data_IF_778780322010
#
_entry.id   IF_778780322010
#
_cell.length_a   1.000
_cell.length_b   1.000
_cell.length_c   1.000
_cell.angle_alpha   90.00
_cell.angle_beta   90.00
_cell.angle_gamma   90.00
#
_symmetry.space_group_name_H-M   'P 1'
#
loop_
_entity.id
_entity.type
_entity.pdbx_description
1 polymer ?
#
# COMPACT_ATOMS: atom_id res chain seq x y z
N UNK A 1 19.29 -47.74 -16.92
CA UNK A 1 19.33 -46.89 -15.43
C UNK A 1 18.88 -45.78 -15.74
N UNK A 2 18.03 -45.00 -15.17
CA UNK A 2 17.52 -43.98 -15.48
C UNK A 2 18.52 -42.61 -15.87
N UNK A 3 18.11 -41.71 -16.36
CA UNK A 3 17.42 -40.11 -16.20
C UNK A 3 17.23 -40.01 -17.63
N UNK A 4 15.73 -39.66 -17.29
CA UNK A 4 14.80 -38.77 -17.91
C UNK A 4 14.55 -37.66 -17.12
N UNK A 5 15.32 -36.09 -16.86
CA UNK A 5 15.18 -35.24 -16.47
C UNK A 5 13.68 -34.79 -16.75
N UNK A 6 12.44 -35.05 -15.91
CA UNK A 6 11.15 -34.36 -16.06
C UNK A 6 11.76 -33.13 -15.90
N UNK A 7 11.81 -32.06 -16.74
CA UNK A 7 12.12 -31.01 -16.72
C UNK A 7 10.34 -30.64 -16.49
N UNK A 8 9.80 -30.06 -15.45
CA UNK A 8 8.31 -29.99 -14.70
C UNK A 8 7.93 -28.41 -15.68
N UNK A 9 6.97 -28.10 -16.54
CA UNK A 9 6.33 -27.32 -17.07
C UNK A 9 6.78 -26.06 -15.82
N UNK A 10 7.37 -24.82 -16.70
CA UNK A 10 7.29 -23.83 -15.09
C UNK A 10 5.62 -23.68 -14.94
N UNK A 11 5.74 -23.47 -13.82
CA UNK A 11 4.37 -23.12 -13.29
C UNK A 11 3.80 -21.51 -13.72
N UNK A 12 2.28 -21.61 -14.24
CA UNK A 12 1.84 -20.44 -14.58
C UNK A 12 1.72 -19.55 -13.25
N UNK A 13 2.64 -18.49 -13.79
CA UNK A 13 2.68 -17.35 -13.60
C UNK A 13 1.11 -16.64 -13.00
N UNK A 14 0.80 -16.35 -11.54
CA UNK A 14 -0.40 -15.28 -11.59
C UNK A 14 0.18 -14.24 -10.67
N UNK A 15 -0.93 -13.37 -10.74
CA UNK A 15 -0.62 -12.22 -10.13
C UNK A 15 -0.97 -11.77 -8.85
N UNK A 16 -0.45 -10.95 -7.96
CA UNK A 16 -0.35 -11.20 -6.54
C UNK A 16 -0.25 -9.81 -6.16
N UNK A 17 -1.60 -8.91 -5.07
CA UNK A 17 -1.71 -7.70 -4.91
C UNK A 17 -1.08 -7.48 -4.03
N UNK A 18 -0.11 -6.48 -3.88
CA UNK A 18 0.83 -6.28 -2.91
C UNK A 18 0.56 -4.57 -2.19
N UNK A 19 0.28 -4.33 -1.38
CA UNK A 19 -0.06 -3.14 -0.58
C UNK A 19 0.80 -2.57 0.05
N UNK A 20 1.83 -0.98 -0.13
CA UNK A 20 2.54 -0.79 0.63
C UNK A 20 1.90 0.10 1.65
N UNK A 21 1.84 -0.22 3.15
CA UNK A 21 1.18 0.30 3.79
C UNK A 21 1.59 1.73 4.27
N UNK A 22 2.43 2.36 4.20
CA UNK A 22 2.89 4.01 4.06
C UNK A 22 2.35 4.87 3.32
N UNK A 23 2.47 4.22 1.77
CA UNK A 23 1.76 5.20 0.40
C UNK A 23 1.03 5.12 0.22
N UNK A 24 0.17 3.90 0.92
CA UNK A 24 -1.48 3.11 0.25
C UNK A 24 -1.24 3.03 -1.02
N UNK A 25 -0.29 2.77 -1.95
CA UNK A 25 0.19 2.50 -3.56
C UNK A 25 0.05 0.95 -3.28
N UNK A 26 -0.46 0.41 -4.84
CA UNK A 26 -0.63 -1.14 -4.68
C UNK A 26 0.31 -1.53 -5.83
N UNK A 27 0.73 -2.55 -5.91
CA UNK A 27 1.48 -2.99 -6.82
C UNK A 27 0.94 -4.78 -7.27
N UNK A 28 1.23 -4.84 -8.30
CA UNK A 28 0.46 -6.20 -8.71
C UNK A 28 2.09 -6.81 -9.52
N UNK A 29 1.94 -7.98 -8.92
CA UNK A 29 3.23 -8.58 -9.09
C UNK A 29 3.01 -10.01 -9.33
N UNK A 30 4.01 -10.63 -10.59
CA UNK A 30 3.80 -11.96 -11.50
C UNK A 30 4.59 -12.65 -10.86
N UNK A 31 4.27 -13.37 -9.57
CA UNK A 31 4.76 -15.06 -9.16
C UNK A 31 3.93 -16.37 -9.72
N UNK A 32 5.13 -17.34 -9.13
CA UNK A 32 4.91 -18.85 -9.03
C UNK A 32 4.46 -19.07 -7.50
N UNK A 33 3.06 -20.02 -7.59
CA UNK A 33 2.50 -20.70 -6.16
C UNK A 33 3.89 -21.37 -5.65
N UNK A 34 4.99 -21.77 -6.35
CA UNK A 34 5.77 -22.41 -5.83
C UNK A 34 7.47 -21.50 -5.10
N UNK A 35 7.23 -20.40 -5.76
CA UNK A 35 8.33 -18.93 -4.95
C UNK A 35 8.07 -19.37 -3.68
N UNK A 36 9.15 -18.64 -2.98
CA UNK A 36 9.22 -18.60 -1.69
C UNK A 36 8.83 -16.90 -1.57
N UNK A 37 8.47 -16.94 -0.75
CA UNK A 37 8.26 -15.11 0.27
C UNK A 37 9.77 -14.13 -0.02
N UNK A 38 10.52 -14.87 0.54
CA UNK A 38 11.89 -14.42 0.28
C UNK A 38 12.37 -14.16 -1.42
N UNK A 39 11.77 -15.04 -2.46
CA UNK A 39 11.97 -14.34 -3.43
C UNK A 39 10.67 -12.82 -4.37
N UNK A 40 9.31 -13.47 -3.48
CA UNK A 40 8.57 -11.69 -3.68
C UNK A 40 9.57 -10.36 -2.78
N UNK A 41 10.05 -10.46 -1.71
CA UNK A 41 10.86 -10.11 -1.04
C UNK A 41 12.10 -9.53 -1.98
N UNK A 42 12.41 -10.14 -2.47
CA UNK A 42 13.96 -9.71 -3.88
C UNK A 42 12.80 -8.73 -5.02
N UNK A 43 11.83 -8.88 -5.40
CA UNK A 43 10.70 -8.53 -6.30
C UNK A 43 10.59 -7.15 -5.64
N UNK A 44 9.75 -6.95 -4.42
CA UNK A 44 9.79 -5.82 -3.70
C UNK A 44 10.51 -4.73 -3.94
N UNK A 45 11.97 -5.19 -3.47
CA UNK A 45 13.23 -4.43 -3.34
C UNK A 45 13.62 -4.13 -4.38
N UNK A 46 13.14 -4.06 -5.55
CA UNK A 46 13.62 -3.75 -6.99
C UNK A 46 12.40 -3.11 -7.43
N UNK A 47 11.24 -3.13 -7.20
CA UNK A 47 9.62 -2.21 -7.30
C UNK A 47 9.66 -1.00 -6.43
N UNK A 48 10.03 -1.29 -5.40
CA UNK A 48 9.96 -0.04 -3.69
C UNK A 48 11.43 0.10 -3.38
N UNK A 49 11.82 1.41 -2.88
CA UNK A 49 12.90 1.54 -2.34
C UNK A 49 13.34 0.90 -0.96
N UNK A 50 12.32 -0.23 -0.75
CA UNK A 50 12.52 -1.00 0.96
C UNK A 50 13.63 -1.60 0.89
N UNK A 51 14.64 -1.52 1.41
CA UNK A 51 15.46 -2.78 1.83
C UNK A 51 14.95 -4.28 2.43
N UNK A 52 15.56 -5.24 1.72
CA UNK A 52 14.80 -6.61 2.36
C UNK A 52 15.14 -6.91 4.24
N UNK A 53 15.92 -6.22 4.47
CA UNK A 53 16.08 -6.54 6.41
C UNK A 53 14.37 -5.60 6.93
N UNK A 54 14.85 -4.31 6.17
CA UNK A 54 13.97 -3.71 6.46
C UNK A 54 12.04 -4.01 6.04
N UNK A 55 11.65 -4.84 5.24
CA UNK A 55 10.01 -5.50 5.01
C UNK A 55 9.89 -7.03 5.66
N UNK A 56 8.52 -6.09 6.00
CA UNK A 56 7.55 -6.83 7.01
C UNK A 56 6.38 -6.74 6.38
N UNK A 57 6.31 -8.18 5.34
CA UNK A 57 5.22 -8.39 5.20
C UNK A 57 4.13 -9.26 5.99
N UNK A 58 2.52 -8.74 5.84
CA UNK A 58 1.87 -9.29 6.47
C UNK A 58 0.65 -9.18 5.56
N UNK A 59 0.05 -10.73 5.57
CA UNK A 59 -0.94 -11.00 5.36
C UNK A 59 -2.02 -11.54 6.02
N UNK A 60 -3.71 -11.17 6.66
CA UNK A 60 -4.38 -11.32 7.74
C UNK A 60 -4.44 -11.27 9.14
N UNK A 61 -2.84 -10.87 9.13
CA UNK A 61 -2.13 -10.29 10.50
C UNK A 61 -1.05 -11.43 10.78
N UNK A 62 -0.61 -12.41 10.20
CA UNK A 62 0.08 -13.02 9.66
C UNK A 62 1.40 -12.37 9.27
N UNK A 63 2.57 -12.28 9.75
CA UNK A 63 3.65 -11.99 9.04
C UNK A 63 4.30 -13.56 8.23
N UNK A 64 4.78 -12.75 7.40
CA UNK A 64 4.93 -13.64 6.17
C UNK A 64 6.64 -14.48 6.26
N UNK A 65 6.78 -15.13 6.22
CA UNK A 65 8.30 -15.87 6.62
C UNK A 65 9.00 -16.05 5.30
N UNK A 66 10.19 -16.25 5.56
CA UNK A 66 11.38 -15.95 4.04
C UNK A 66 10.80 -17.17 3.59
N UNK A 67 11.28 -18.24 4.26
CA UNK A 67 11.99 -19.85 3.67
C UNK A 67 10.62 -20.20 3.46
N UNK A 68 9.23 -19.85 3.89
CA UNK A 68 8.00 -20.41 3.69
C UNK A 68 7.47 -20.11 2.22
N UNK A 69 6.85 -20.87 1.24
CA UNK A 69 6.28 -21.03 0.08
C UNK A 69 5.28 -20.02 -0.16
N UNK A 70 5.00 -19.49 -1.26
CA UNK A 70 4.08 -18.63 -1.46
C UNK A 70 2.36 -19.22 -1.10
N UNK A 71 2.54 -20.68 -1.54
CA UNK A 71 1.21 -21.31 -1.51
C UNK A 71 0.61 -21.94 -0.45
N UNK A 72 1.84 -21.66 0.64
CA UNK A 72 1.28 -21.89 2.16
C UNK A 72 0.72 -21.37 2.37
N UNK A 73 0.38 -19.89 1.96
CA UNK A 73 -0.38 -18.70 2.21
C UNK A 73 -1.71 -18.46 1.20
N UNK A 74 -1.86 -19.09 0.47
CA UNK A 74 -2.70 -18.97 -0.61
C UNK A 74 -2.44 -17.80 -1.93
N UNK A 75 -1.52 -17.86 -1.89
CA UNK A 75 -0.60 -16.92 -2.93
C UNK A 75 0.79 -17.41 -3.76
N UNK A 76 0.40 -17.27 -5.23
CA UNK A 76 -0.35 -15.67 -5.54
C UNK A 76 -1.90 -16.14 -5.84
N UNK A 77 -3.25 -14.72 -5.81
CA UNK A 77 -4.11 -14.28 -6.37
C UNK A 77 -4.81 -14.85 -4.87
N UNK A 78 -4.47 -14.75 -3.78
CA UNK A 78 -5.24 -14.50 -2.55
C UNK A 78 -5.41 -13.15 -1.94
N UNK A 79 -5.72 -12.86 -0.58
CA UNK A 79 -5.81 -11.76 -0.09
C UNK A 79 -4.80 -10.83 -0.36
N UNK A 80 -4.69 -9.33 0.12
CA UNK A 80 -4.03 -8.26 -0.18
C UNK A 80 -2.72 -8.77 0.73
N UNK A 81 -1.48 -8.30 0.18
CA UNK A 81 -0.34 -8.32 1.43
C UNK A 81 0.17 -6.96 1.89
N UNK A 82 -0.11 -7.05 2.98
CA UNK A 82 0.68 -5.34 3.61
C UNK A 82 2.25 -5.38 3.27
N UNK A 83 3.11 -4.33 2.66
CA UNK A 83 4.08 -4.16 2.96
C UNK A 83 3.94 -2.79 4.36
N UNK A 84 5.18 -3.62 5.25
CA UNK A 84 5.74 -2.25 5.81
C UNK A 84 6.61 -1.83 5.51
N UNK A 85 7.41 -1.04 6.24
CA UNK A 85 8.87 -0.56 5.99
C UNK A 85 8.97 -0.30 7.67
N UNK A 86 10.21 -1.53 8.42
CA UNK A 86 10.51 -1.32 9.58
C UNK A 86 11.30 -0.22 9.92
N UNK A 87 11.71 0.94 9.27
CA UNK A 87 12.48 2.04 9.25
C UNK A 87 11.24 3.36 9.52
N UNK A 88 10.51 3.07 8.42
CA UNK A 88 8.97 4.20 9.70
C UNK A 88 8.45 4.02 10.90
N UNK A 89 8.38 2.60 11.16
CA UNK A 89 8.02 2.38 12.44
C UNK A 89 9.01 2.72 13.55
N UNK A 90 10.07 2.87 13.20
CA UNK A 90 11.10 3.39 14.31
C UNK A 90 10.30 4.50 14.78
N UNK A 91 10.41 4.64 16.25
CA UNK A 91 10.17 6.26 17.15
C UNK A 91 10.30 7.10 16.93
N UNK A 92 11.82 7.80 16.23
CA UNK A 92 12.37 8.54 15.70
C UNK A 92 12.07 9.20 14.23
N UNK A 93 11.43 7.78 13.63
CA UNK A 93 11.37 8.18 12.17
C UNK A 93 10.59 9.79 11.85
N UNK A 94 11.29 9.78 10.95
CA UNK A 94 10.00 11.31 10.65
C UNK A 94 8.27 10.90 9.90
N UNK A 95 7.90 11.78 10.43
CA UNK A 95 6.57 11.46 9.69
C UNK A 95 6.38 11.31 8.13
N UNK A 96 5.64 9.89 7.83
CA UNK A 96 5.25 9.89 6.50
C UNK A 96 5.11 11.21 5.30
N UNK A 97 5.62 11.59 4.44
CA UNK A 97 5.05 12.66 3.70
C UNK A 97 3.43 12.63 3.44
N UNK A 98 2.92 13.32 3.61
CA UNK A 98 1.47 13.65 3.60
C UNK A 98 1.54 13.84 1.39
N UNK A 99 1.27 12.99 0.93
CA UNK A 99 0.73 12.74 -0.30
C UNK A 99 -0.10 13.83 -0.92
N UNK A 100 0.28 15.12 -0.60
CA UNK A 100 -0.57 16.56 -1.04
C UNK A 100 -1.47 15.99 -2.50
N UNK A 101 -3.00 15.91 -2.13
CA UNK A 101 -3.83 15.96 -3.30
C UNK A 101 -3.84 17.44 -3.73
N UNK A 102 -2.42 17.62 -4.62
CA UNK A 102 -2.26 19.24 -5.43
C UNK A 102 -3.22 19.18 -6.18
N UNK A 103 -3.92 20.60 -6.13
CA UNK A 103 -4.72 21.05 -6.35
C UNK A 103 -4.37 21.58 -7.87
N UNK A 104 -5.11 20.56 -8.71
CA UNK A 104 -4.84 20.88 -10.28
C UNK A 104 -5.83 22.34 -10.40
N UNK A 105 -5.12 23.62 -10.44
CA UNK A 105 -5.09 24.78 -10.54
C UNK A 105 -5.53 24.47 -12.52
N UNK A 106 -6.59 24.95 -12.34
CA UNK A 106 -6.83 25.05 -13.87
C UNK A 106 -6.29 26.37 -14.57
N UNK A 107 -5.98 26.61 -15.78
CA UNK A 107 -5.05 27.27 -16.62
C UNK A 107 -6.31 27.69 -17.08
N UNK A 108 -7.11 28.73 -16.69
CA UNK A 108 -8.40 29.32 -17.39
C UNK A 108 -7.88 30.46 -18.27
N UNK A 109 -7.81 30.03 -19.74
CA UNK A 109 -7.65 31.68 -20.75
C UNK A 109 -8.31 32.98 -20.20
N UNK A 110 -7.92 33.73 -20.06
CA UNK A 110 -8.26 35.00 -19.50
C UNK A 110 -8.86 35.98 -20.96
N UNK A 111 -7.94 35.34 -22.39
CA UNK A 111 -8.10 35.78 -23.84
C UNK A 111 -7.64 35.19 -24.78
N UNK A 112 -8.36 35.04 -25.63
CA UNK A 112 -8.02 34.31 -26.85
C UNK A 112 -6.83 34.80 -27.63
N UNK A 113 -6.16 33.73 -27.59
CA UNK A 113 -5.22 33.44 -28.40
C UNK A 113 -4.80 34.14 -29.98
N UNK A 114 -4.38 34.67 -30.28
CA UNK A 114 -4.07 35.48 -32.00
C UNK A 114 -4.72 34.89 -32.97
N UNK A 115 -3.95 32.98 -32.79
CA UNK A 115 -3.90 32.05 -34.02
C UNK A 115 -5.48 31.65 -33.53
N UNK A 116 -6.08 31.78 -32.56
CA UNK A 116 -7.67 31.07 -32.06
C UNK A 116 -8.61 31.90 -32.38
N UNK A 117 -8.19 33.91 -32.53
CA UNK A 117 -9.17 34.85 -33.00
C UNK A 117 -9.28 35.08 -34.04
N UNK A 118 -10.72 34.78 -34.51
CA UNK A 118 -11.62 35.74 -35.75
C UNK A 118 -10.71 36.83 -36.17
N UNK A 119 -10.76 37.03 -37.19
CA UNK A 119 -10.70 38.91 -37.93
C UNK A 119 -10.82 40.02 -36.62
N UNK A 120 -10.05 40.82 -36.64
CA UNK A 120 -10.69 41.86 -35.92
C UNK A 120 -11.71 42.40 -36.05
N UNK A 121 -12.91 42.75 -35.18
CA UNK A 121 -13.94 43.44 -35.42
C UNK A 121 -13.49 44.79 -36.17
N UNK A 122 -12.69 45.54 -36.08
CA UNK A 122 -12.51 46.80 -36.39
C UNK A 122 -12.15 46.91 -37.50
N UNK A 123 -11.96 45.83 -38.30
CA UNK A 123 -11.69 45.56 -39.75
C UNK A 123 -12.95 45.27 -40.91
N UNK A 124 -13.72 45.10 -40.35
CA UNK A 124 -15.30 45.52 -41.17
C UNK A 124 -16.07 46.33 -40.90
N UNK A 125 -16.83 46.38 -42.36
CA UNK A 125 -17.64 48.04 -42.78
C UNK A 125 -18.78 47.57 -42.04
N UNK A 126 -19.58 46.49 -42.00
CA UNK A 126 -21.30 46.49 -41.41
C UNK A 126 -21.23 46.00 -40.16
N UNK A 127 -21.72 47.10 -39.08
CA UNK A 127 -22.06 46.98 -38.01
C UNK A 127 -22.67 45.48 -37.36
N UNK A 128 -23.55 45.28 -38.01
CA UNK A 128 -23.79 43.57 -37.55
C UNK A 128 -23.07 42.56 -38.20
N UNK A 129 -21.81 42.72 -39.12
CA UNK A 129 -20.78 41.63 -39.27
C UNK A 129 -20.17 41.92 -38.24
N UNK A 130 -19.93 43.08 -37.61
CA UNK A 130 -18.72 43.30 -36.49
C UNK A 130 -19.45 42.44 -35.36
N UNK A 131 -20.65 42.87 -35.20
CA UNK A 131 -21.05 41.78 -34.08
C UNK A 131 -21.03 40.63 -33.89
N UNK A 132 -21.40 39.93 -34.99
CA UNK A 132 -21.55 38.34 -35.37
C UNK A 132 -19.68 37.67 -35.24
N UNK A 133 -18.46 38.50 -35.62
CA UNK A 133 -17.39 38.21 -35.07
C UNK A 133 -17.21 39.00 -33.35
N UNK A 134 -17.73 39.63 -32.93
CA UNK A 134 -17.71 40.06 -31.73
C UNK A 134 -18.32 38.77 -30.69
N UNK A 135 -19.22 38.29 -31.11
CA UNK A 135 -19.93 37.13 -30.39
C UNK A 135 -19.31 35.72 -30.41
N UNK A 136 -19.06 35.51 -31.84
CA UNK A 136 -18.02 34.57 -32.20
C UNK A 136 -16.88 34.12 -30.70
N UNK A 137 -15.85 35.39 -31.03
CA UNK A 137 -15.22 35.45 -30.19
C UNK A 137 -15.24 35.47 -28.75
N UNK A 138 -16.57 35.82 -28.07
CA UNK A 138 -16.68 36.22 -26.63
C UNK A 138 -16.98 34.21 -26.52
N UNK A 139 -17.81 34.21 -27.73
CA UNK A 139 -18.40 32.48 -27.38
C UNK A 139 -17.57 31.24 -27.41
N UNK A 140 -16.19 31.73 -27.95
CA UNK A 140 -15.08 30.61 -28.05
C UNK A 140 -14.66 30.54 -27.10
N UNK A 141 -14.29 31.80 -26.33
CA UNK A 141 -13.51 32.22 -25.13
C UNK A 141 -13.85 31.33 -24.30
N UNK A 142 -15.39 31.61 -24.18
CA UNK A 142 -16.24 30.94 -22.87
C UNK A 142 -15.92 29.37 -22.67
N UNK A 143 -16.46 28.80 -23.98
CA UNK A 143 -15.90 27.07 -24.44
C UNK A 143 -14.66 26.84 -24.17
N UNK A 144 -13.76 27.59 -24.45
CA UNK A 144 -12.16 27.63 -23.52
C UNK A 144 -12.04 27.28 -22.20
N UNK A 145 -12.89 28.43 -21.50
CA UNK A 145 -12.44 28.48 -20.35
C UNK A 145 -13.38 27.49 -19.61
N UNK A 146 -14.63 27.12 -20.08
CA UNK A 146 -15.88 26.00 -19.56
C UNK A 146 -14.70 24.89 -19.63
N UNK A 147 -14.11 24.57 -21.04
CA UNK A 147 -13.29 23.28 -20.98
C UNK A 147 -12.16 23.17 -19.73
N UNK A 148 -11.61 24.35 -19.51
CA UNK A 148 -10.19 24.04 -18.65
C UNK A 148 -11.09 24.17 -17.14
N UNK A 149 -12.00 24.76 -16.92
CA UNK A 149 -12.68 24.74 -15.22
C UNK A 149 -13.21 23.14 -15.85
N UNK A 150 -13.90 22.30 -16.50
CA UNK A 150 -14.18 21.14 -16.45
C UNK A 150 -13.33 19.85 -16.58
N UNK A 151 -12.22 20.07 -17.59
CA UNK A 151 -11.07 19.22 -17.04
C UNK A 151 -10.40 18.92 -16.03
N UNK A 152 -10.33 20.76 -15.38
CA UNK A 152 -9.51 20.84 -14.25
C UNK A 152 -10.22 19.96 -13.27
N UNK A 153 -11.77 20.44 -12.77
CA UNK A 153 -12.51 19.46 -12.23
C UNK A 153 -12.31 17.55 -12.19
N UNK A 154 -12.95 17.64 -13.06
CA UNK A 154 -12.46 16.19 -13.53
C UNK A 154 -11.03 15.48 -12.91
N UNK A 155 -10.23 16.19 -13.33
CA UNK A 155 -8.54 16.37 -12.50
C UNK A 155 -8.59 16.28 -11.10
N UNK A 156 -9.42 17.42 -10.36
CA UNK A 156 -8.97 17.17 -8.87
C UNK A 156 -10.19 15.83 -8.42
N UNK A 157 -11.25 15.72 -9.08
CA UNK A 157 -11.64 14.03 -8.91
C UNK A 157 -11.12 13.20 -9.05
N UNK A 158 -10.28 13.13 -9.80
CA UNK A 158 -9.73 11.68 -10.03
C UNK A 158 -8.11 11.46 -8.66
N UNK A 159 -7.77 12.87 -9.06
CA UNK A 159 -6.82 12.65 -7.48
C UNK A 159 -7.22 12.56 -6.46
N UNK A 160 -8.34 13.05 -6.03
CA UNK A 160 -9.51 12.67 -4.43
C UNK A 160 -10.19 11.41 -4.51
N UNK A 161 -10.49 10.37 -5.70
CA UNK A 161 -10.46 9.32 -6.14
C UNK A 161 -9.03 8.44 -5.71
N UNK A 162 -8.39 8.75 -5.73
CA UNK A 162 -7.01 8.19 -5.84
C UNK A 162 -6.38 8.33 -4.26
N UNK A 163 -6.49 9.54 -3.39
CA UNK A 163 -5.82 9.79 -2.49
C UNK A 163 -7.54 9.21 -1.09
N UNK A 164 -8.03 8.81 -1.89
CA UNK A 164 -9.29 7.96 -1.00
C UNK A 164 -9.09 6.66 -0.87
N UNK A 165 -8.86 6.12 -2.38
CA UNK A 165 -7.89 4.77 -2.18
C UNK A 165 -6.83 4.71 -1.54
N UNK A 166 -5.78 5.32 -1.88
CA UNK A 166 -4.89 5.09 -0.53
C UNK A 166 -5.05 5.45 0.64
N UNK A 167 -5.39 5.93 0.82
CA UNK A 167 -5.98 6.13 2.81
C UNK A 167 -6.88 4.76 2.77
N UNK A 168 -7.80 4.17 2.47
CA UNK A 168 -8.50 3.10 2.81
C UNK A 168 -7.41 1.74 2.66
N UNK A 169 -6.65 1.95 1.76
CA UNK A 169 -5.54 0.94 1.62
C UNK A 169 -4.47 1.23 3.05
N UNK A 170 -3.90 2.22 3.09
CA UNK A 170 -3.05 2.53 4.79
C UNK A 170 -4.65 2.02 6.16
N UNK A 171 -5.42 2.56 6.23
CA UNK A 171 -6.40 1.79 7.40
C UNK A 171 -6.54 0.27 7.22
N UNK A 172 -6.88 -0.05 5.81
CA UNK A 172 -6.63 -1.38 6.39
C UNK A 172 -5.86 -2.12 6.46
N UNK A 173 -4.09 -2.21 6.02
CA UNK A 173 -3.30 -2.12 6.39
C UNK A 173 -2.64 -1.90 8.29
N UNK A 174 -3.16 -0.83 8.81
CA UNK A 174 -3.21 -0.30 10.18
C UNK A 174 -4.01 -1.75 10.82
N UNK A 175 -5.17 -1.92 10.22
CA UNK A 175 -6.18 -2.65 10.43
C UNK A 175 -5.11 -4.25 10.87
N UNK A 176 -4.04 -5.28 9.50
CA UNK A 176 -3.64 -6.01 9.73
C UNK A 176 -2.61 -6.15 10.71
N UNK A 177 -1.91 -4.77 11.08
CA UNK A 177 -0.93 -4.42 11.95
C UNK A 177 -1.82 -4.66 13.55
N UNK A 178 -3.15 -4.07 13.62
CA UNK A 178 -3.43 -4.28 14.90
C UNK A 178 -3.87 -5.75 15.44
N UNK A 179 -4.63 -6.74 14.03
CA UNK A 179 -4.51 -7.82 13.75
C UNK A 179 -3.37 -8.81 14.61
N UNK A 180 -1.73 -8.49 13.97
CA UNK A 180 -0.87 -8.72 14.14
C UNK A 180 -0.51 -8.85 15.79
N UNK A 181 -0.43 -7.53 15.70
CA UNK A 181 -0.07 -7.39 17.48
C UNK A 181 -1.30 -8.47 18.33
N UNK A 182 -2.36 -8.30 18.30
CA UNK A 182 -3.53 -9.13 18.87
C UNK A 182 -3.23 -10.44 19.14
N UNK A 183 -2.44 -11.39 17.69
CA UNK A 183 -2.07 -12.26 17.81
C UNK A 183 -0.93 -12.78 18.34
N UNK A 184 0.04 -11.69 18.22
CA UNK A 184 1.35 -12.02 19.31
C UNK A 184 1.28 -12.10 20.98
N UNK A 185 0.14 -11.17 21.08
CA UNK A 185 -0.49 -10.66 22.44
C UNK A 185 -0.86 -11.75 22.98
N UNK A 186 -1.44 -12.12 22.18
CA UNK A 186 -2.28 -13.68 22.44
C UNK A 186 -1.47 -14.62 22.84
N UNK A 187 -0.16 -15.17 21.92
CA UNK A 187 0.63 -16.45 22.00
C UNK A 187 1.69 -16.34 23.15
N UNK A 188 1.92 -14.80 23.65
CA UNK A 188 3.01 -14.84 24.09
C UNK A 188 2.30 -15.21 25.62
N UNK A 189 1.07 -14.73 25.90
CA UNK A 189 0.35 -14.55 26.66
C UNK A 189 0.16 -16.15 27.35
N UNK A 190 0.01 -17.07 26.37
CA UNK A 190 -0.36 -18.45 26.72
C UNK A 190 1.03 -19.13 26.84
N UNK A 191 2.03 -18.71 26.50
CA UNK A 191 3.74 -18.53 26.68
C UNK A 191 3.79 -18.24 28.45
N UNK A 192 3.42 -17.07 28.55
CA UNK A 192 3.90 -16.71 30.07
C UNK A 192 3.11 -17.62 31.11
N UNK A 193 1.85 -17.63 30.63
CA UNK A 193 0.85 -18.54 31.72
C UNK A 193 1.69 -20.23 31.87
N UNK A 194 1.89 -20.44 30.83
CA UNK A 194 2.70 -21.85 30.71
C UNK A 194 4.11 -21.54 31.53
N UNK A 195 4.93 -21.33 31.60
CA UNK A 195 5.94 -20.49 32.23
C UNK A 195 5.77 -20.72 33.63
N UNK A 196 4.51 -19.98 33.56
CA UNK A 196 4.54 -19.11 35.39
C UNK A 196 3.65 -20.56 35.75
N UNK A 197 2.67 -21.41 35.53
CA UNK A 197 2.49 -23.02 36.32
C UNK A 197 3.52 -23.43 36.27
N UNK A 198 4.90 -23.81 35.43
CA UNK A 198 5.46 -24.44 36.12
C UNK A 198 6.41 -23.93 36.89
N UNK A 199 6.78 -22.79 36.67
CA UNK A 199 7.56 -21.91 38.06
C UNK A 199 6.97 -22.06 39.58
N UNK A 200 5.69 -21.70 39.81
CA UNK A 200 5.08 -22.02 40.69
C UNK A 200 5.24 -23.29 41.32
N UNK A 201 5.00 -24.17 40.70
CA UNK A 201 5.25 -26.00 40.75
C UNK A 201 6.42 -25.75 41.48
N UNK A 202 7.41 -25.88 40.62
CA UNK A 202 8.53 -26.05 41.27
C UNK A 202 9.25 -25.56 42.28
N UNK A 203 9.05 -24.43 42.41
CA UNK A 203 8.88 -23.38 43.45
C UNK A 203 8.07 -23.62 44.99
N UNK A 204 6.95 -24.33 44.96
CA UNK A 204 6.11 -25.33 46.03
C UNK A 204 7.04 -26.55 45.87
N UNK A 205 7.79 -27.32 44.86
CA UNK A 205 8.28 -28.25 44.88
C UNK A 205 9.84 -28.55 45.82
N UNK A 206 10.39 -27.07 45.28
CA UNK A 206 11.59 -27.07 46.32
C UNK A 206 11.60 -25.89 47.69
N UNK A 207 10.04 -25.72 48.02
CA UNK A 207 10.07 -25.34 49.27
C UNK A 207 9.47 -26.29 49.98
N UNK A 208 8.90 -27.47 49.55
CA UNK A 208 8.14 -28.76 50.58
C UNK A 208 9.81 -29.29 50.62
N UNK A 209 10.97 -29.84 49.97
CA UNK A 209 11.58 -30.11 49.84
C UNK A 209 13.25 -29.54 50.84
N UNK A 210 12.93 -28.31 51.13
CA UNK A 210 13.53 -27.34 51.74
C UNK A 210 12.89 -27.93 53.52
N UNK A 211 11.78 -28.18 53.48
CA UNK A 211 11.09 -28.34 54.42
C UNK A 211 11.34 -29.72 55.17
N UNK A 212 11.41 -30.56 54.54
CA UNK A 212 11.21 -31.91 54.96
C UNK A 212 12.58 -32.26 54.64
N UNK A 213 14.35 -31.32 54.60
CA UNK A 213 15.34 -31.55 54.95
C UNK A 213 15.34 -32.29 55.98
N UNK A 214 15.47 -31.76 57.31
CA UNK A 214 15.74 -32.27 58.40
C UNK A 214 15.33 -33.51 58.46
N UNK A 215 14.01 -33.77 58.43
CA UNK A 215 13.38 -35.36 58.78
C UNK A 215 13.65 -36.25 57.84
N UNK A 216 14.47 -35.67 56.55
CA UNK A 216 14.77 -36.67 55.31
C UNK A 216 16.59 -37.06 55.57
N UNK A 217 17.20 -36.63 56.57
CA UNK A 217 18.66 -36.63 56.49
C UNK A 217 18.63 -37.34 58.32
N UNK A 218 17.96 -37.52 59.18
CA UNK A 218 18.02 -38.40 60.28
C UNK A 218 17.14 -39.72 60.15
#
# INVERSE_FOLDING_TARGET
MNENELSSPPSPLSSQLVAHAESGRSLSIALSPDHSVLALKHKLKELTAVALPDQILLLEGERLENDASLAEYGLPGGPTVYLFNRRSLHRSAPLPEVEGIEPQQPSVPETLAPELAPRRPSDLSSPLVRALVDYERHFTLHLLQARALHDGGEARLAAARSASSAREIQSRALGAAVLNLRIYASKLSEKHQYFKTLYEETVALHEQLLGSFDADVE
#
